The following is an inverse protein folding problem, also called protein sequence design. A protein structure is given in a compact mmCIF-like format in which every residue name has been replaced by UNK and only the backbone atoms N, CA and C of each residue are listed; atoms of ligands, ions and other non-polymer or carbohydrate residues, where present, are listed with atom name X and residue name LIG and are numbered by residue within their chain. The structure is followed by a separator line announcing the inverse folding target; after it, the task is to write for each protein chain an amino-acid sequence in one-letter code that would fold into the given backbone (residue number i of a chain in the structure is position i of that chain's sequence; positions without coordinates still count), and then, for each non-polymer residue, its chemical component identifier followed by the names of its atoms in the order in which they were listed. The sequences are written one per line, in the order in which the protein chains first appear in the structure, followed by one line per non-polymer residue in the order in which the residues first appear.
data_IF_884408683194
#
_entry.id   IF_884408683194
#
_cell.length_a   1.000
_cell.length_b   1.000
_cell.length_c   1.000
_cell.angle_alpha   90.00
_cell.angle_beta   90.00
_cell.angle_gamma   90.00
#
_symmetry.space_group_name_H-M   'P 1'
#
loop_
_entity.id
_entity.type
_entity.pdbx_description
1 polymer ?
#
# COMPACT_ATOMS: atom_id res chain seq x y z
N UNK A 1 33.81 3.71 -29.03
CA UNK A 1 33.58 2.62 -27.93
C UNK A 1 33.03 2.70 -26.66
N UNK A 2 34.19 3.43 -26.02
CA UNK A 2 33.98 4.04 -24.85
C UNK A 2 32.61 5.39 -24.50
N UNK A 3 32.25 6.22 -25.35
CA UNK A 3 31.49 6.95 -24.95
C UNK A 3 29.76 6.03 -25.47
N UNK A 4 29.86 5.38 -25.74
CA UNK A 4 28.59 4.32 -26.35
C UNK A 4 28.43 3.75 -25.06
N UNK A 5 29.20 2.97 -24.45
CA UNK A 5 29.25 2.24 -23.44
C UNK A 5 28.77 3.00 -22.02
N UNK A 6 29.54 4.65 -22.39
CA UNK A 6 29.23 5.31 -21.07
C UNK A 6 27.09 5.77 -21.30
N UNK A 7 27.34 6.17 -22.69
CA UNK A 7 25.83 6.11 -22.80
C UNK A 7 24.71 4.84 -22.27
N UNK A 8 24.74 4.04 -22.83
CA UNK A 8 24.30 2.82 -22.19
C UNK A 8 24.09 2.70 -20.54
N UNK A 9 25.35 3.00 -19.77
CA UNK A 9 25.26 3.00 -18.93
C UNK A 9 24.24 4.01 -18.03
N UNK A 10 24.80 5.32 -18.35
CA UNK A 10 23.51 6.38 -18.12
C UNK A 10 22.27 5.93 -18.46
N UNK A 11 22.22 5.39 -19.23
CA UNK A 11 20.46 5.12 -19.82
C UNK A 11 19.85 4.83 -18.49
N UNK A 12 20.94 3.32 -18.40
CA UNK A 12 20.27 2.17 -17.25
C UNK A 12 20.13 2.70 -16.16
N UNK A 13 21.09 4.14 -15.13
CA UNK A 13 20.89 4.29 -14.38
C UNK A 13 19.89 5.08 -14.16
N UNK A 14 19.34 5.86 -14.94
CA UNK A 14 18.19 7.03 -15.30
C UNK A 14 16.81 5.88 -15.03
N UNK A 15 17.17 4.85 -15.88
CA UNK A 15 15.50 3.87 -15.62
C UNK A 15 15.50 3.15 -14.28
N UNK A 16 16.68 2.87 -13.34
CA UNK A 16 16.82 2.44 -12.45
C UNK A 16 15.87 3.49 -11.47
N UNK A 17 16.56 4.20 -11.39
CA UNK A 17 16.08 5.39 -10.77
C UNK A 17 14.58 5.86 -10.36
N UNK A 18 14.27 5.78 -11.68
CA UNK A 18 12.86 6.13 -11.95
C UNK A 18 12.01 4.65 -11.02
N UNK A 19 12.66 3.41 -11.60
CA UNK A 19 11.41 2.28 -11.45
C UNK A 19 11.83 2.39 -9.83
N UNK A 20 12.96 2.81 -9.20
CA UNK A 20 13.07 2.78 -7.73
C UNK A 20 12.06 3.90 -6.60
N UNK A 21 11.99 5.15 -7.94
CA UNK A 21 10.89 6.08 -7.08
C UNK A 21 9.43 6.07 -7.23
N UNK A 22 8.94 5.05 -8.43
CA UNK A 22 8.09 4.27 -8.74
C UNK A 22 7.82 3.48 -7.54
N UNK A 23 8.74 2.53 -7.08
CA UNK A 23 8.68 1.38 -6.37
C UNK A 23 8.49 2.17 -4.98
N UNK A 24 8.80 3.58 -4.52
CA UNK A 24 9.08 4.31 -3.46
C UNK A 24 7.47 4.70 -2.92
N UNK A 25 7.02 5.18 -4.10
CA UNK A 25 5.63 5.61 -4.17
C UNK A 25 4.48 4.99 -3.84
N UNK A 26 4.66 3.09 -3.81
CA UNK A 26 3.98 2.47 -4.17
C UNK A 26 3.89 1.90 -2.79
N UNK A 27 4.85 1.58 -1.58
CA UNK A 27 5.31 1.67 -0.99
C UNK A 27 4.46 2.34 0.18
N UNK A 28 4.50 3.92 -0.18
CA UNK A 28 3.94 4.79 1.00
C UNK A 28 2.56 5.43 0.64
N UNK A 29 2.21 4.05 -0.45
CA UNK A 29 0.67 4.03 -0.97
C UNK A 29 -0.31 2.80 0.00
N UNK A 30 0.80 1.83 -0.27
CA UNK A 30 0.52 0.83 0.74
C UNK A 30 0.56 0.76 2.46
N UNK A 31 1.33 1.62 2.57
CA UNK A 31 1.15 1.94 4.19
C UNK A 31 0.28 3.19 4.28
N UNK A 32 0.06 4.06 3.70
CA UNK A 32 -1.53 5.01 3.94
C UNK A 32 -2.47 3.90 3.74
N UNK A 33 -2.97 2.90 3.07
CA UNK A 33 -4.11 1.88 2.95
C UNK A 33 -4.24 1.17 4.07
N UNK A 34 -2.58 0.86 4.51
CA UNK A 34 -2.58 0.06 5.70
C UNK A 34 -3.29 0.95 7.03
N UNK A 35 -3.01 1.84 7.40
CA UNK A 35 -3.41 3.09 8.16
C UNK A 35 -4.39 3.58 8.64
N UNK A 36 -5.31 3.20 7.26
CA UNK A 36 -7.01 3.54 6.84
C UNK A 36 -7.26 2.62 7.40
N UNK A 37 -6.77 1.02 7.40
CA UNK A 37 -7.88 -0.17 7.70
C UNK A 37 -7.45 -0.26 9.49
N UNK A 38 -6.14 0.74 9.92
CA UNK A 38 -6.15 0.09 11.04
C UNK A 38 -6.92 1.25 11.92
N UNK A 39 -7.01 2.30 10.99
CA UNK A 39 -8.49 3.26 11.77
C UNK A 39 -9.37 2.73 11.34
N UNK A 40 -9.93 2.37 10.84
CA UNK A 40 -11.60 1.75 10.44
C UNK A 40 -11.54 0.12 11.86
N UNK A 41 -10.86 -0.67 12.01
CA UNK A 41 -10.66 -1.49 12.83
C UNK A 41 -10.86 -0.98 14.04
N UNK A 42 -10.18 -0.04 14.21
CA UNK A 42 -10.22 1.08 15.88
C UNK A 42 -11.78 1.42 15.72
N UNK A 43 -12.29 1.99 14.96
CA UNK A 43 -13.70 2.69 14.63
C UNK A 43 -15.09 1.69 14.94
N UNK A 44 -14.55 0.38 14.48
CA UNK A 44 -15.51 -0.67 14.88
C UNK A 44 -15.67 -1.26 15.65
N UNK A 45 -14.73 -0.83 17.02
CA UNK A 45 -14.74 -1.56 17.98
C UNK A 45 -15.61 -0.03 19.04
N UNK A 46 -16.57 -0.98 19.80
CA UNK A 46 -17.67 0.63 20.20
C UNK A 46 -17.16 0.20 22.19
N UNK A 47 -16.75 0.76 22.56
CA UNK A 47 -16.48 0.83 23.99
C UNK A 47 -17.54 1.56 24.52
N UNK A 48 -18.36 0.56 25.28
CA UNK A 48 -19.99 1.35 26.07
C UNK A 48 -19.44 1.85 27.49
N UNK A 49 -20.01 2.67 27.80
CA UNK A 49 -19.80 3.37 29.26
C UNK A 49 -19.78 2.36 30.43
N UNK A 50 -20.49 0.68 30.43
CA UNK A 50 -20.12 -0.20 31.23
C UNK A 50 -18.80 -0.70 31.44
N UNK A 51 -17.34 -0.43 30.10
CA UNK A 51 -16.74 -1.17 29.68
C UNK A 51 -16.84 -1.88 28.91
N UNK A 52 -18.24 -2.31 28.29
CA UNK A 52 -18.30 -3.28 27.22
C UNK A 52 -18.05 -3.68 26.09
N UNK A 53 -17.09 -3.96 25.67
CA UNK A 53 -16.24 -3.67 24.26
C UNK A 53 -17.40 -4.48 23.15
N UNK A 54 -17.95 -3.76 22.12
CA UNK A 54 -18.77 -4.41 21.32
C UNK A 54 -18.30 -3.96 20.16
N UNK A 55 -17.97 -4.87 18.70
CA UNK A 55 -17.19 -4.64 17.60
C UNK A 55 -18.19 -5.27 16.53
N UNK A 56 -18.16 -4.10 15.96
CA UNK A 56 -19.30 -4.59 14.41
C UNK A 56 -19.23 -5.08 13.53
N UNK A 57 -19.21 -6.68 13.47
CA UNK A 57 -18.66 -7.39 12.58
C UNK A 57 -19.19 -7.35 10.97
N UNK A 58 -19.95 -6.35 10.52
CA UNK A 58 -20.37 -6.47 9.14
C UNK A 58 -19.53 -5.14 9.08
N UNK A 59 -19.43 -3.84 9.70
CA UNK A 59 -18.29 -2.85 9.24
C UNK A 59 -16.76 -3.65 9.27
N UNK A 60 -16.60 -3.91 10.28
CA UNK A 60 -15.11 -5.20 9.78
C UNK A 60 -14.65 -5.71 8.60
N UNK A 61 -16.03 -6.61 8.27
CA UNK A 61 -16.05 -7.28 7.00
C UNK A 61 -15.83 -6.66 5.78
N UNK A 62 -16.89 -5.87 5.49
CA UNK A 62 -16.97 -4.55 4.78
C UNK A 62 -15.30 -4.18 4.63
N UNK A 63 -15.03 -3.63 5.35
CA UNK A 63 -14.24 -2.54 5.58
C UNK A 63 -12.38 -3.74 5.22
N UNK A 64 -12.24 -4.59 5.71
CA UNK A 64 -11.43 -5.70 5.20
C UNK A 64 -11.58 -6.42 3.84
N UNK A 65 -12.96 -6.19 3.37
CA UNK A 65 -13.15 -6.82 1.87
C UNK A 65 -12.68 -5.93 1.19
N UNK A 66 -12.68 -4.50 1.38
CA UNK A 66 -11.85 -3.27 0.62
C UNK A 66 -10.19 -3.13 0.43
N UNK A 67 -10.02 -3.78 1.82
CA UNK A 67 -8.35 -3.55 2.08
C UNK A 67 -8.24 -4.49 1.14
N UNK A 68 -8.66 -5.64 1.00
CA UNK A 68 -8.27 -6.93 0.54
C UNK A 68 -8.58 -6.64 -1.29
N UNK A 69 -9.29 -5.86 -1.69
CA UNK A 69 -9.36 -5.87 -2.74
C UNK A 69 -7.96 -4.84 -3.85
N UNK A 70 -7.88 -3.08 -2.51
CA UNK A 70 -6.96 -2.56 -3.05
C UNK A 70 -5.47 -3.02 -3.15
N UNK A 71 -5.21 -4.14 -2.01
CA UNK A 71 -4.27 -4.86 -1.87
C UNK A 71 -3.45 -5.67 -2.90
N UNK A 72 -4.51 -6.31 -3.62
CA UNK A 72 -4.93 -6.98 -4.91
C UNK A 72 -4.23 -6.31 -6.22
N UNK A 73 -4.92 -4.97 -5.74
CA UNK A 73 -4.66 -3.93 -6.86
C UNK A 73 -3.48 -3.89 -7.07
N UNK A 74 -2.62 -3.43 -6.10
CA UNK A 74 -1.09 -2.83 -5.85
C UNK A 74 -0.73 -4.11 -5.89
N UNK A 75 -0.32 -5.45 -5.47
CA UNK A 75 0.17 -6.64 -5.98
C UNK A 75 -0.04 -6.77 -7.57
N UNK A 76 -1.44 -6.55 -8.27
CA UNK A 76 -1.01 -6.84 -10.11
C UNK A 76 0.08 -6.01 -10.43
N UNK A 77 0.27 -4.59 -9.63
CA UNK A 77 0.65 -3.84 -9.92
C UNK A 77 2.36 -4.24 -9.96
N UNK A 78 2.45 -4.75 -8.96
CA UNK A 78 3.95 -4.73 -8.42
C UNK A 78 4.81 -6.72 -9.36
N UNK A 79 3.48 -6.65 -9.46
CA UNK A 79 3.93 -7.88 -10.65
C UNK A 79 4.22 -7.93 -12.17
N UNK A 80 4.36 -6.81 -12.47
CA UNK A 80 3.98 -6.32 -14.19
C UNK A 80 5.11 -5.99 -14.09
#
# INVERSE_FOLDING_TARGET
MWEMVSGVLGGATVINAIAALLVYRQYLKLASESMEYAALVISSIEEAEDGTISVNPLALAATSMDHVSQLSGLLKWVRL
#
